data_IF_887106884925
#
_entry.id   IF_887106884925
#
_cell.length_a   1.000
_cell.length_b   1.000
_cell.length_c   1.000
_cell.angle_alpha   90.00
_cell.angle_beta   90.00
_cell.angle_gamma   90.00
#
_symmetry.space_group_name_H-M   'P 1'
#
loop_
_entity.id
_entity.type
_entity.pdbx_description
1 polymer ?
#
# COMPACT_ATOMS: atom_id res chain seq x y z
N UNK A 1 41.19 36.37 -18.32
CA UNK A 1 41.43 34.95 -19.26
C UNK A 1 40.50 34.13 -19.42
N UNK A 2 39.32 33.73 -19.99
CA UNK A 2 39.27 33.88 -21.82
C UNK A 2 39.33 32.73 -22.56
N UNK A 3 38.92 32.30 -23.40
CA UNK A 3 39.10 31.33 -24.31
C UNK A 3 38.89 29.81 -23.84
N UNK A 4 37.87 29.52 -24.82
CA UNK A 4 37.09 29.38 -25.42
C UNK A 4 36.89 27.76 -26.46
N UNK A 5 35.34 27.60 -26.63
CA UNK A 5 34.68 26.59 -27.59
C UNK A 5 35.61 25.55 -27.46
N UNK A 6 34.80 24.31 -28.05
CA UNK A 6 34.09 24.14 -29.19
C UNK A 6 32.96 23.07 -29.25
N UNK A 7 31.38 23.39 -29.93
CA UNK A 7 30.32 22.84 -30.60
C UNK A 7 30.66 22.04 -31.60
N UNK A 8 29.90 21.09 -32.06
CA UNK A 8 29.95 19.75 -32.64
C UNK A 8 28.33 19.15 -32.63
N UNK A 9 27.25 19.89 -33.22
CA UNK A 9 26.06 19.60 -33.99
C UNK A 9 26.69 18.42 -34.81
N UNK A 10 25.99 17.34 -35.61
CA UNK A 10 26.31 16.94 -35.99
C UNK A 10 24.73 15.32 -36.95
N UNK A 11 23.85 15.75 -37.98
CA UNK A 11 22.84 15.47 -37.75
C UNK A 11 22.83 14.82 -39.31
N UNK A 12 22.98 13.76 -39.93
CA UNK A 12 22.99 13.21 -41.28
C UNK A 12 21.62 12.55 -41.89
N UNK A 13 20.98 13.06 -42.65
CA UNK A 13 19.97 12.89 -43.59
C UNK A 13 20.07 12.38 -45.50
N UNK A 14 20.08 12.28 -46.13
CA UNK A 14 19.70 11.95 -47.52
C UNK A 14 19.99 10.94 -48.41
N UNK A 15 20.26 10.28 -49.18
CA UNK A 15 18.99 10.63 -50.53
C UNK A 15 18.59 9.66 -51.41
N UNK A 16 17.18 9.52 -51.78
CA UNK A 16 16.98 8.98 -53.35
C UNK A 16 15.23 9.44 -53.49
N UNK A 17 14.68 9.98 -54.38
CA UNK A 17 15.12 9.83 -55.54
C UNK A 17 14.26 10.70 -56.51
N UNK A 18 14.79 11.63 -57.44
CA UNK A 18 14.21 12.74 -58.55
C UNK A 18 13.04 12.46 -59.40
N UNK A 19 11.86 13.00 -59.43
CA UNK A 19 11.68 13.20 -60.77
C UNK A 19 10.90 14.92 -60.95
N UNK A 20 11.33 14.96 -62.47
CA UNK A 20 11.25 16.57 -62.22
C UNK A 20 10.40 17.61 -63.55
N UNK A 21 9.78 18.17 -63.63
CA UNK A 21 9.46 19.63 -64.59
C UNK A 21 7.46 19.43 -64.57
N UNK A 22 6.91 20.32 -64.45
CA UNK A 22 7.20 21.71 -65.10
C UNK A 22 6.18 22.54 -65.22
N UNK A 23 5.90 23.79 -64.76
CA UNK A 23 5.00 25.24 -64.86
C UNK A 23 4.04 25.45 -66.11
N UNK A 24 3.21 25.30 -66.60
CA UNK A 24 2.11 26.78 -65.54
C UNK A 24 0.55 26.18 -65.93
N UNK A 25 -0.19 27.14 -65.35
CA UNK A 25 -1.48 27.25 -65.32
C UNK A 25 -2.05 27.59 -66.73
N UNK A 26 -3.49 27.60 -67.07
CA UNK A 26 -4.20 28.62 -66.48
C UNK A 26 -5.23 27.51 -65.82
N UNK A 27 -6.72 28.41 -65.21
CA UNK A 27 -7.60 28.10 -64.56
C UNK A 27 -8.95 27.48 -65.65
N UNK A 28 -9.84 26.19 -64.98
CA UNK A 28 -11.52 26.22 -65.16
C UNK A 28 -11.48 25.91 -63.61
N UNK A 29 -12.98 26.54 -63.34
CA UNK A 29 -13.74 26.63 -62.19
C UNK A 29 -14.70 24.92 -62.04
N UNK A 30 -14.70 24.61 -60.90
CA UNK A 30 -15.63 23.62 -60.19
C UNK A 30 -15.72 23.98 -58.99
N UNK A 31 -17.09 24.19 -58.82
CA UNK A 31 -17.36 24.58 -57.74
C UNK A 31 -16.77 23.28 -56.53
N UNK A 32 -16.10 24.14 -55.07
CA UNK A 32 -15.86 23.33 -53.95
C UNK A 32 -16.87 22.65 -53.31
N UNK A 33 -17.36 21.44 -52.52
CA UNK A 33 -17.86 21.29 -51.60
C UNK A 33 -17.35 21.88 -50.03
N UNK A 34 -18.09 22.42 -49.15
CA UNK A 34 -18.23 22.74 -47.64
C UNK A 34 -17.07 21.80 -46.96
N UNK A 35 -16.24 22.26 -46.24
CA UNK A 35 -15.29 21.50 -45.44
C UNK A 35 -16.33 20.67 -44.54
N UNK A 36 -16.75 19.37 -44.21
CA UNK A 36 -17.33 18.68 -43.78
C UNK A 36 -16.53 18.76 -42.34
N UNK A 37 -17.34 19.34 -40.99
CA UNK A 37 -16.66 19.55 -39.76
C UNK A 37 -16.09 18.25 -39.11
N UNK A 38 -14.81 17.99 -38.50
CA UNK A 38 -14.83 16.57 -38.14
C UNK A 38 -15.24 16.27 -36.46
N UNK A 39 -16.26 16.12 -35.82
CA UNK A 39 -16.45 15.63 -35.32
C UNK A 39 -15.02 14.95 -33.90
N UNK A 40 -14.88 15.09 -32.65
CA UNK A 40 -14.21 14.18 -32.11
C UNK A 40 -14.51 13.06 -31.81
N UNK A 41 -13.79 11.77 -31.97
CA UNK A 41 -13.92 10.74 -31.80
C UNK A 41 -14.06 10.64 -30.36
N UNK A 42 -14.86 9.44 -29.80
CA UNK A 42 -15.45 9.31 -28.61
C UNK A 42 -13.64 8.98 -27.83
N UNK A 43 -13.91 9.06 -26.49
CA UNK A 43 -12.51 8.24 -25.77
C UNK A 43 -12.79 6.60 -26.26
N UNK A 44 -11.49 6.21 -25.99
CA UNK A 44 -11.09 4.87 -26.19
C UNK A 44 -11.50 4.28 -24.44
N UNK A 45 -12.24 3.16 -24.82
CA UNK A 45 -12.65 2.32 -23.40
C UNK A 45 -10.81 2.22 -22.59
N UNK A 46 -11.22 2.28 -21.15
CA UNK A 46 -9.83 1.90 -20.53
C UNK A 46 -9.82 0.24 -20.73
N UNK A 47 -8.10 -0.22 -20.44
CA UNK A 47 -7.55 -1.16 -20.87
C UNK A 47 -8.21 -2.66 -19.97
N UNK A 48 -8.99 -3.24 -20.87
CA UNK A 48 -9.57 -4.08 -19.78
C UNK A 48 -8.52 -4.64 -18.38
N UNK A 49 -8.78 -4.54 -17.24
CA UNK A 49 -7.66 -5.60 -16.55
C UNK A 49 -7.41 -6.85 -16.51
N UNK A 50 -6.77 -7.04 -16.91
CA UNK A 50 -5.91 -8.39 -17.05
C UNK A 50 -5.94 -9.59 -15.57
N UNK A 51 -7.17 -10.31 -15.85
CA UNK A 51 -6.94 -10.93 -14.70
C UNK A 51 -6.30 -12.33 -14.60
N UNK A 52 -4.94 -12.10 -14.21
CA UNK A 52 -3.86 -13.14 -13.54
C UNK A 52 -4.85 -13.91 -12.42
N UNK A 53 -4.51 -15.18 -12.81
CA UNK A 53 -4.95 -16.23 -11.76
C UNK A 53 -4.48 -15.92 -10.47
N UNK A 54 -5.15 -16.18 -9.17
CA UNK A 54 -4.90 -15.50 -7.93
C UNK A 54 -4.02 -16.85 -7.29
N UNK A 55 -2.85 -17.08 -7.20
CA UNK A 55 -1.76 -17.86 -7.15
C UNK A 55 -2.53 -18.24 -5.19
N UNK A 56 -2.65 -17.62 -4.34
CA UNK A 56 -3.80 -17.92 -2.92
C UNK A 56 -5.20 -17.70 -3.21
N UNK A 57 -5.86 -18.36 -2.59
CA UNK A 57 -7.47 -18.24 -2.61
C UNK A 57 -8.06 -17.26 -1.24
N UNK A 58 -9.32 -16.60 -1.37
CA UNK A 58 -9.93 -15.37 -0.49
C UNK A 58 -9.72 -16.44 0.81
N UNK A 59 -9.82 -17.69 0.83
CA UNK A 59 -9.97 -18.02 2.38
C UNK A 59 -9.09 -18.45 2.74
N UNK A 60 -7.92 -18.57 2.49
CA UNK A 60 -6.41 -18.78 2.46
C UNK A 60 -5.51 -17.30 3.05
N UNK A 61 -6.19 -16.86 2.06
CA UNK A 61 -5.53 -15.30 2.64
C UNK A 61 -6.35 -14.37 3.40
N UNK A 62 -7.57 -14.83 4.34
CA UNK A 62 -8.10 -14.11 5.62
C UNK A 62 -7.45 -15.28 6.08
N UNK A 63 -7.22 -16.35 6.34
CA UNK A 63 -6.71 -17.46 7.42
C UNK A 63 -5.59 -16.66 7.61
N UNK A 64 -4.41 -16.57 6.72
CA UNK A 64 -2.84 -15.60 6.30
C UNK A 64 -3.10 -14.74 7.05
N UNK A 65 -3.37 -13.50 6.69
CA UNK A 65 -3.67 -12.38 7.28
C UNK A 65 -4.31 -12.06 8.83
N UNK A 66 -5.27 -13.10 9.23
CA UNK A 66 -5.84 -12.89 10.48
C UNK A 66 -4.76 -12.71 11.68
N UNK A 67 -3.98 -13.12 11.84
CA UNK A 67 -2.96 -12.85 12.67
C UNK A 67 -2.99 -10.98 12.84
N UNK A 68 -2.47 -10.54 11.99
CA UNK A 68 -1.77 -9.18 11.65
C UNK A 68 -3.32 -8.11 11.61
N UNK A 69 -4.39 -8.50 10.86
CA UNK A 69 -5.11 -7.68 9.78
C UNK A 69 -5.72 -6.40 11.25
N UNK A 70 -5.83 -6.69 12.19
CA UNK A 70 -6.09 -5.62 13.33
C UNK A 70 -4.96 -4.67 13.46
N UNK A 71 -3.61 -5.25 13.19
CA UNK A 71 -2.53 -3.98 13.27
C UNK A 71 -2.98 -2.42 12.88
N UNK A 72 -2.24 -1.29 13.35
CA UNK A 72 -2.55 -0.35 12.94
C UNK A 72 -1.70 -0.13 11.37
N UNK A 73 -2.48 0.29 10.61
CA UNK A 73 -1.97 0.69 8.91
C UNK A 73 -0.64 0.92 9.05
N UNK A 74 0.21 1.70 9.41
CA UNK A 74 1.61 1.93 9.65
C UNK A 74 2.47 0.49 9.72
N UNK A 75 2.23 0.29 10.66
CA UNK A 75 2.83 -1.17 10.91
C UNK A 75 2.19 -2.59 10.82
N UNK A 76 0.99 -2.25 9.88
CA UNK A 76 0.82 -3.30 8.75
C UNK A 76 1.58 -3.25 7.39
N UNK A 77 1.40 -2.23 6.93
CA UNK A 77 2.54 -2.15 5.88
C UNK A 77 3.55 -2.48 6.27
N UNK A 78 4.32 -2.43 7.08
CA UNK A 78 5.60 -2.48 7.83
C UNK A 78 5.93 -3.89 7.13
N UNK A 79 5.08 -4.66 8.42
CA UNK A 79 4.88 -5.83 8.03
C UNK A 79 5.00 -6.75 7.09
N UNK A 80 4.06 -6.26 5.80
CA UNK A 80 3.60 -6.09 4.55
C UNK A 80 4.64 -6.39 3.67
N UNK A 81 5.92 -5.42 3.98
CA UNK A 81 7.23 -5.12 3.21
C UNK A 81 8.41 -5.69 3.60
N UNK A 82 8.55 -6.24 5.22
CA UNK A 82 9.08 -6.45 5.69
C UNK A 82 9.27 -8.68 5.29
N UNK A 83 7.65 -9.23 5.01
CA UNK A 83 7.87 -10.53 4.54
C UNK A 83 8.01 -10.26 3.14
N UNK A 84 8.37 -9.50 2.42
CA UNK A 84 9.10 -9.77 1.30
C UNK A 84 10.93 -10.07 0.92
N UNK A 85 11.48 -10.04 2.48
CA UNK A 85 12.86 -10.37 2.70
C UNK A 85 12.67 -10.99 3.99
N UNK A 86 12.28 -12.58 3.64
CA UNK A 86 12.52 -13.41 4.97
C UNK A 86 13.70 -13.84 5.65
N UNK A 87 14.81 -13.70 5.01
CA UNK A 87 16.55 -13.52 5.16
C UNK A 87 16.53 -12.60 6.23
N UNK A 88 16.37 -11.15 5.83
CA UNK A 88 16.39 -10.16 6.95
C UNK A 88 15.45 -10.02 8.23
N UNK A 89 14.73 -10.84 7.39
CA UNK A 89 13.15 -10.99 8.72
C UNK A 89 13.78 -11.85 10.10
N UNK A 90 14.70 -12.90 9.76
CA UNK A 90 15.33 -13.72 10.35
C UNK A 90 16.28 -13.91 11.17
N UNK A 91 16.97 -13.04 10.12
CA UNK A 91 18.32 -12.36 11.31
C UNK A 91 17.85 -10.98 12.25
N UNK A 92 16.81 -10.60 11.94
CA UNK A 92 16.26 -9.49 12.84
C UNK A 92 15.84 -9.63 14.04
N UNK A 93 14.83 -11.00 13.73
CA UNK A 93 14.42 -11.58 15.14
C UNK A 93 15.52 -12.42 15.81
N UNK A 94 16.30 -12.99 15.12
CA UNK A 94 17.68 -13.76 16.44
C UNK A 94 18.18 -12.50 17.02
N UNK A 95 18.34 -11.28 16.18
CA UNK A 95 18.79 -10.04 16.85
C UNK A 95 17.94 -9.63 18.02
N UNK A 96 17.08 -9.15 17.66
CA UNK A 96 16.10 -8.74 18.95
C UNK A 96 15.55 -9.70 20.06
N UNK A 97 15.87 -11.48 19.81
CA UNK A 97 16.05 -11.69 20.66
C UNK A 97 17.37 -12.47 21.45
N UNK A 98 18.48 -11.58 21.02
CA UNK A 98 19.58 -11.16 21.62
C UNK A 98 19.85 -9.78 22.67
N UNK A 99 18.84 -8.92 21.74
CA UNK A 99 19.00 -7.72 22.35
C UNK A 99 17.12 -7.65 23.32
N UNK A 100 16.72 -7.96 24.26
CA UNK A 100 15.38 -8.16 24.49
C UNK A 100 15.31 -6.62 25.25
N UNK A 101 16.07 -6.07 25.89
CA UNK A 101 15.81 -4.76 25.94
C UNK A 101 16.31 -3.15 24.89
N UNK A 102 15.82 -3.72 23.78
CA UNK A 102 16.07 -2.96 22.69
C UNK A 102 14.76 -2.82 22.10
N UNK A 103 14.01 -1.51 22.38
CA UNK A 103 12.57 -1.67 21.97
C UNK A 103 12.56 0.30 20.91
N UNK A 104 11.71 0.47 20.25
CA UNK A 104 11.90 1.55 19.54
C UNK A 104 12.85 2.09 18.91
N UNK A 105 12.79 3.45 18.98
CA UNK A 105 13.99 4.61 18.27
C UNK A 105 15.33 3.60 18.65
N UNK A 106 15.50 3.34 20.11
CA UNK A 106 17.05 2.74 20.12
C UNK A 106 17.34 1.86 19.66
N UNK A 107 16.12 0.71 19.24
CA UNK A 107 16.42 -0.41 18.49
C UNK A 107 17.12 -0.18 16.74
N UNK A 108 16.56 0.58 16.66
CA UNK A 108 15.96 0.99 15.15
C UNK A 108 17.81 1.19 14.91
N UNK A 109 18.36 2.80 15.48
CA UNK A 109 19.60 3.08 15.64
C UNK A 109 20.73 1.94 16.34
N UNK A 110 20.51 1.00 16.17
CA UNK A 110 21.08 -0.50 16.48
C UNK A 110 21.51 -1.56 15.46
N UNK A 111 20.65 -0.97 14.77
CA UNK A 111 20.54 -1.78 13.05
C UNK A 111 20.73 -1.06 11.82
N UNK A 112 20.79 -0.11 11.94
CA UNK A 112 21.44 0.99 10.73
C UNK A 112 22.56 0.90 9.79
N UNK A 113 23.28 -0.11 10.77
CA UNK A 113 24.38 -0.48 9.69
C UNK A 113 24.08 -2.14 9.39
N UNK A 114 23.11 -2.67 9.09
CA UNK A 114 22.87 -3.70 8.90
C UNK A 114 22.53 -4.15 7.46
N UNK A 115 22.66 -4.86 6.85
CA UNK A 115 21.98 -4.84 5.28
C UNK A 115 21.17 -5.81 5.31
N UNK A 116 20.00 -5.01 6.07
CA UNK A 116 18.56 -5.53 5.93
C UNK A 116 17.95 -4.43 5.17
N UNK A 117 16.84 -4.49 4.70
CA UNK A 117 15.50 -3.98 3.92
C UNK A 117 14.87 -2.49 4.98
N UNK A 118 14.91 -1.38 5.18
CA UNK A 118 14.70 -0.46 5.78
C UNK A 118 13.19 -0.92 6.51
N UNK A 119 12.19 -1.70 5.94
CA UNK A 119 10.93 -2.53 6.67
C UNK A 119 11.22 -2.97 7.69
N UNK A 120 12.44 -3.87 7.51
CA UNK A 120 13.07 -4.72 8.40
C UNK A 120 13.74 -4.32 9.40
N UNK A 121 14.38 -3.41 9.03
CA UNK A 121 14.99 -2.32 10.29
C UNK A 121 14.14 -1.80 11.18
N UNK A 122 12.60 -1.15 10.63
CA UNK A 122 11.68 -0.27 11.27
C UNK A 122 10.84 -1.62 12.30
N UNK A 123 11.11 -2.98 12.24
CA UNK A 123 10.46 -3.58 12.94
C UNK A 123 11.17 -4.15 14.13
N UNK A 124 12.29 -3.95 14.09
CA UNK A 124 13.12 -4.09 16.00
C UNK A 124 12.48 -2.84 16.58
N UNK A 125 11.78 -1.74 16.48
CA UNK A 125 11.17 -1.39 17.29
C UNK A 125 10.34 -1.64 18.34
N UNK A 126 9.72 -3.05 17.49
CA UNK A 126 8.66 -4.33 17.65
C UNK A 126 9.02 -5.26 18.31
N UNK A 127 10.14 -5.68 19.61
CA UNK A 127 10.15 -7.44 19.71
C UNK A 127 8.85 -8.19 19.97
N UNK A 128 7.82 -7.92 20.47
CA UNK A 128 6.31 -8.60 20.15
C UNK A 128 5.99 -9.11 18.88
N UNK A 129 6.28 -7.75 18.09
CA UNK A 129 5.85 -8.60 15.83
C UNK A 129 7.41 -9.59 15.86
N UNK A 130 8.29 -9.18 16.06
CA UNK A 130 9.42 -10.06 15.82
C UNK A 130 9.36 -11.37 16.31
N UNK A 131 8.87 -11.13 17.31
CA UNK A 131 8.37 -12.98 18.28
C UNK A 131 8.08 -13.77 17.33
N UNK A 132 6.87 -13.36 17.17
CA UNK A 132 5.45 -13.48 16.52
C UNK A 132 6.06 -13.78 15.36
N UNK A 133 7.03 -13.30 13.92
CA UNK A 133 6.77 -13.31 12.98
C UNK A 133 8.55 -14.90 13.19
N UNK A 134 8.83 -14.61 14.33
CA UNK A 134 10.14 -15.66 14.85
C UNK A 134 8.93 -16.88 15.15
N UNK A 135 7.95 -17.34 15.41
CA UNK A 135 7.18 -18.48 15.30
C UNK A 135 6.94 -19.21 14.16
N UNK A 136 6.47 -19.01 12.93
CA UNK A 136 6.87 -19.68 11.47
C UNK A 136 7.09 -18.52 10.90
N UNK A 137 8.89 -18.45 10.16
CA UNK A 137 9.68 -18.46 9.35
C UNK A 137 8.65 -18.45 7.65
N UNK A 138 8.08 -19.90 7.58
CA UNK A 138 7.69 -20.52 6.35
C UNK A 138 6.34 -19.19 6.46
N UNK A 139 5.47 -18.57 7.28
CA UNK A 139 4.65 -18.25 7.22
C UNK A 139 4.77 -16.73 6.68
N UNK A 140 5.82 -15.86 7.38
CA UNK A 140 6.61 -14.55 6.69
C UNK A 140 6.55 -14.84 5.31
N UNK A 141 7.41 -16.42 4.68
CA UNK A 141 7.54 -16.45 3.01
C UNK A 141 6.39 -16.63 2.77
N UNK A 142 5.37 -16.93 2.63
CA UNK A 142 4.02 -17.37 1.75
C UNK A 142 3.50 -16.05 2.05
N UNK A 143 3.59 -14.64 3.07
CA UNK A 143 3.19 -13.91 3.44
C UNK A 143 3.79 -12.89 2.60
N UNK A 144 4.54 -12.61 2.17
CA UNK A 144 5.79 -12.33 1.09
C UNK A 144 5.36 -12.08 -0.12
N UNK A 145 5.44 -13.64 -0.68
CA UNK A 145 5.09 -14.07 -2.06
C UNK A 145 3.15 -13.80 -2.23
N UNK A 146 2.27 -14.05 -1.07
CA UNK A 146 1.39 -13.83 -1.95
C UNK A 146 1.33 -11.90 -1.57
N UNK A 147 2.02 -11.36 -1.07
CA UNK A 147 1.92 -9.52 -1.51
C UNK A 147 2.66 -9.00 -2.79
N UNK A 148 3.66 -10.04 -3.26
CA UNK A 148 4.19 -9.85 -4.05
C UNK A 148 3.61 -10.25 -5.46
N UNK A 149 2.52 -11.94 -5.30
CA UNK A 149 1.81 -12.12 -6.55
C UNK A 149 0.75 -11.28 -6.77
N UNK A 150 -0.30 -10.58 -5.69
CA UNK A 150 -1.54 -10.06 -5.69
C UNK A 150 -1.59 -9.17 -4.63
N UNK A 151 -1.06 -8.26 -4.58
CA UNK A 151 -1.03 -7.12 -3.33
C UNK A 151 -2.61 -6.72 -3.13
N UNK A 152 -3.64 -6.54 -4.27
CA UNK A 152 -4.86 -6.10 -4.37
C UNK A 152 -6.19 -7.00 -3.46
N UNK A 153 -5.76 -8.26 -3.71
CA UNK A 153 -6.17 -9.62 -2.86
C UNK A 153 -6.14 -9.34 -1.57
N UNK A 154 -5.04 -9.31 -0.94
CA UNK A 154 -4.08 -9.56 0.14
C UNK A 154 -4.78 -8.04 0.84
N UNK A 155 -4.81 -7.04 0.54
CA UNK A 155 -5.44 -5.37 0.84
C UNK A 155 -6.94 -6.03 1.35
N UNK A 156 -7.78 -6.36 0.32
CA UNK A 156 -9.11 -6.88 0.43
C UNK A 156 -9.11 -7.79 1.66
N UNK A 157 -8.16 -8.57 1.55
CA UNK A 157 -8.47 -9.82 2.90
C UNK A 157 -8.47 -8.67 4.28
N UNK A 158 -7.32 -8.20 4.40
CA UNK A 158 -7.42 -7.01 5.52
C UNK A 158 -8.28 -6.63 6.09
N UNK A 159 -9.51 -5.72 4.60
CA UNK A 159 -10.53 -4.54 4.76
C UNK A 159 -11.86 -5.88 5.03
N UNK A 160 -11.74 -7.39 4.35
CA UNK A 160 -12.69 -8.50 5.30
C UNK A 160 -12.43 -8.84 6.83
N UNK A 161 -11.38 -9.05 6.89
CA UNK A 161 -11.39 -9.01 8.30
C UNK A 161 -11.54 -7.94 9.50
N UNK A 162 -10.83 -6.99 8.92
CA UNK A 162 -11.18 -5.46 9.77
C UNK A 162 -13.08 -4.73 9.70
N UNK A 163 -13.96 -5.19 8.68
CA UNK A 163 -15.06 -5.56 8.84
C UNK A 163 -15.83 -6.80 9.50
N UNK A 164 -14.99 -8.33 9.38
CA UNK A 164 -15.85 -9.27 10.47
C UNK A 164 -15.48 -8.43 11.76
N UNK A 165 -14.30 -8.33 11.96
CA UNK A 165 -13.98 -7.81 14.08
C UNK A 165 -15.24 -6.38 14.25
N UNK A 166 -14.72 -5.56 13.04
CA UNK A 166 -16.17 -4.58 13.52
C UNK A 166 -17.57 -5.06 13.39
N UNK A 167 -18.32 -5.64 13.14
CA UNK A 167 -19.50 -6.37 12.72
C UNK A 167 -19.88 -7.45 14.32
N UNK A 168 -18.71 -7.95 14.60
CA UNK A 168 -18.64 -8.66 15.91
C UNK A 168 -18.57 -7.75 17.12
N UNK A 169 -18.04 -6.93 16.67
CA UNK A 169 -17.65 -5.56 17.81
C UNK A 169 -16.59 -5.58 18.60
N UNK A 170 -15.24 -6.47 18.40
CA UNK A 170 -13.96 -6.03 18.50
C UNK A 170 -13.27 -5.25 17.74
N UNK A 171 -12.97 -4.50 16.72
CA UNK A 171 -12.81 -3.36 16.09
C UNK A 171 -13.62 -2.39 16.89
N UNK A 172 -12.89 -1.55 17.59
CA UNK A 172 -13.06 -0.33 18.03
C UNK A 172 -12.01 0.56 18.28
N UNK A 173 -12.80 2.05 18.35
CA UNK A 173 -11.40 3.47 18.61
C UNK A 173 -11.23 2.85 20.25
N UNK A 174 -9.99 3.63 20.65
CA UNK A 174 -9.76 3.57 22.38
C UNK A 174 -8.64 4.44 22.81
N UNK A 175 -7.81 4.62 23.72
CA UNK A 175 -7.05 5.34 24.17
C UNK A 175 -5.31 5.25 23.35
N UNK A 176 -5.60 3.92 22.54
CA UNK A 176 -4.30 3.36 21.68
C UNK A 176 -4.52 3.53 20.36
N UNK A 177 -5.70 3.55 19.50
CA UNK A 177 -6.49 3.48 18.76
C UNK A 177 -7.05 4.41 18.25
N UNK A 178 -7.85 4.93 16.93
CA UNK A 178 -8.49 5.36 16.09
C UNK A 178 -9.04 4.99 14.80
N UNK A 179 -10.63 4.46 14.62
CA UNK A 179 -11.10 3.67 14.04
C UNK A 179 -11.51 4.79 13.18
N UNK A 180 -10.83 4.83 11.63
CA UNK A 180 -11.58 5.69 10.80
C UNK A 180 -11.98 4.84 9.75
N UNK A 181 -12.56 5.33 8.38
CA UNK A 181 -13.03 5.50 7.21
C UNK A 181 -12.15 6.06 5.97
N UNK A 182 -11.33 5.93 4.74
CA UNK A 182 -10.45 6.32 4.11
C UNK A 182 -11.50 7.77 3.36
N UNK A 183 -10.61 8.86 3.44
CA UNK A 183 -11.62 10.42 2.62
C UNK A 183 -12.65 10.57 3.84
N UNK A 184 -12.98 10.42 4.72
CA UNK A 184 -13.86 10.80 5.46
C UNK A 184 -12.95 11.52 6.49
N UNK A 185 -13.00 13.31 6.78
CA UNK A 185 -12.51 13.73 8.02
C UNK A 185 -12.66 13.40 9.11
N UNK A 186 -12.31 12.50 9.84
CA UNK A 186 -12.29 12.06 11.67
C UNK A 186 -13.24 12.97 12.30
N UNK A 187 -14.19 12.77 12.39
CA UNK A 187 -14.53 13.66 13.93
C UNK A 187 -13.57 12.98 14.79
N UNK A 188 -12.68 14.10 15.00
CA UNK A 188 -11.90 14.21 16.17
C UNK A 188 -11.97 14.41 17.28
N UNK A 189 -12.97 13.79 17.75
CA UNK A 189 -13.73 14.06 19.49
C UNK A 189 -13.88 12.50 19.99
N UNK A 190 -12.86 11.76 20.11
CA UNK A 190 -12.64 10.54 21.42
C UNK A 190 -11.76 10.48 22.88
N UNK A 191 -12.03 11.95 23.03
CA UNK A 191 -11.01 12.11 23.98
C UNK A 191 -11.39 13.69 25.51
N UNK A 192 -12.75 13.63 24.90
CA UNK A 192 -13.22 14.36 26.62
C UNK A 192 -14.33 13.83 26.95
N UNK A 193 -13.63 13.55 28.62
CA UNK A 193 -14.57 13.38 29.04
C UNK A 193 -15.91 13.95 29.17
N UNK A 194 -17.48 13.25 29.17
CA UNK A 194 -18.42 14.12 29.24
C UNK A 194 -18.56 14.68 30.58
N UNK A 195 -18.86 16.19 30.64
CA UNK A 195 -19.13 17.11 31.78
C UNK A 195 -19.75 16.17 33.41
N UNK A 196 -20.23 15.19 33.43
CA UNK A 196 -20.52 13.57 34.29
C UNK A 196 -19.81 12.86 34.89
N UNK A 197 -18.66 13.05 34.15
CA UNK A 197 -17.12 12.01 34.62
C UNK A 197 -18.10 10.44 33.55
N UNK A 198 -19.23 10.29 33.34
CA UNK A 198 -19.20 8.90 32.76
C UNK A 198 -18.13 8.89 31.18
N UNK A 199 -17.40 7.89 31.22
CA UNK A 199 -16.70 7.59 29.70
C UNK A 199 -18.06 7.59 28.80
N UNK A 200 -17.38 8.72 27.78
CA UNK A 200 -18.42 8.41 26.33
C UNK A 200 -17.96 6.60 25.42
N UNK A 201 -18.75 6.20 24.69
CA UNK A 201 -18.62 4.90 24.56
C UNK A 201 -17.96 5.34 23.55
N UNK A 202 -16.55 4.27 22.85
CA UNK A 202 -15.71 3.94 21.90
C UNK A 202 -16.61 3.95 20.48
N UNK A 203 -16.66 5.83 19.77
CA UNK A 203 -17.32 5.61 18.63
C UNK A 203 -16.61 5.40 17.46
N UNK A 204 -17.29 4.10 16.62
CA UNK A 204 -16.44 3.54 15.67
C UNK A 204 -17.63 3.59 14.54
N UNK A 205 -17.34 4.47 13.27
CA UNK A 205 -17.85 4.86 11.83
C UNK A 205 -18.96 3.59 11.34
N UNK A 206 -19.53 3.23 11.55
CA UNK A 206 -20.21 1.72 10.58
C UNK A 206 -19.95 2.17 9.11
N UNK A 207 -18.74 1.14 8.85
CA UNK A 207 -18.31 0.49 7.96
C UNK A 207 -18.74 -0.47 6.90
N UNK A 208 -19.89 0.46 5.78
CA UNK A 208 -20.48 0.12 4.67
C UNK A 208 -19.93 -0.83 3.64
N UNK A 209 -20.56 -1.45 2.71
CA UNK A 209 -20.29 -2.46 1.89
C UNK A 209 -19.52 -1.27 0.95
N UNK A 210 -17.85 -1.71 1.12
CA UNK A 210 -16.97 -0.94 -0.12
C UNK A 210 -15.90 0.22 1.01
N UNK A 211 -16.75 0.43 1.85
CA UNK A 211 -15.65 1.19 2.95
C UNK A 211 -14.02 0.67 3.10
N UNK A 212 -13.34 1.80 3.09
CA UNK A 212 -11.94 1.20 3.73
C UNK A 212 -11.89 1.34 4.95
N UNK A 213 -11.20 0.92 5.85
CA UNK A 213 -11.19 0.91 7.34
C UNK A 213 -9.83 1.27 7.46
N UNK A 214 -9.53 2.54 8.36
CA UNK A 214 -8.14 2.92 8.70
C UNK A 214 -7.84 2.34 10.26
N UNK A 215 -6.97 2.32 10.53
CA UNK A 215 -6.59 1.86 12.17
C UNK A 215 -5.46 2.53 12.22
N UNK A 216 -5.40 4.24 12.89
CA UNK A 216 -4.40 4.92 13.27
C UNK A 216 -3.72 4.66 14.42
N UNK A 217 -2.56 4.44 15.24
CA UNK A 217 -2.41 5.03 16.55
C UNK A 217 -2.72 6.13 16.96
N UNK A 218 -3.11 6.58 18.44
CA UNK A 218 -3.28 7.94 19.04
C UNK A 218 -1.71 8.45 19.38
N UNK A 219 -0.68 8.04 20.46
CA UNK A 219 0.61 8.49 20.43
C UNK A 219 1.15 7.19 19.81
N UNK A 220 2.14 6.17 20.75
CA UNK A 220 2.87 5.28 20.17
C UNK A 220 2.09 4.23 19.54
N UNK A 221 2.85 3.47 18.65
CA UNK A 221 1.90 2.28 17.46
C UNK A 221 1.90 1.39 18.36
N UNK A 222 0.60 0.80 18.88
CA UNK A 222 0.19 0.08 19.54
C UNK A 222 0.41 -1.02 18.98
N UNK A 223 0.61 -2.53 19.47
CA UNK A 223 0.82 -3.76 18.81
C UNK A 223 -0.36 -4.73 19.55
N UNK A 224 -1.69 -4.67 18.69
CA UNK A 224 -2.97 -5.53 19.21
C UNK A 224 -2.46 -6.66 19.51
N UNK A 225 -2.84 -6.96 20.61
CA UNK A 225 -2.85 -8.91 20.95
C UNK A 225 -4.43 -9.67 21.07
N UNK A 226 -4.53 -10.30 20.12
CA UNK A 226 -5.96 -11.37 19.91
C UNK A 226 -5.43 -12.45 20.10
N UNK A 227 -6.48 -13.60 19.57
CA UNK A 227 -6.75 -15.04 19.30
C UNK A 227 -7.54 -14.33 18.23
N UNK A 228 -7.08 -14.40 16.35
CA UNK A 228 -8.05 -14.64 15.56
C UNK A 228 -9.67 -15.72 15.61
N UNK A 229 -9.90 -16.49 16.01
CA UNK A 229 -10.65 -17.56 16.42
C UNK A 229 -11.82 -16.78 17.47
N UNK A 230 -11.32 -16.06 18.35
CA UNK A 230 -11.86 -15.42 19.29
C UNK A 230 -12.95 -14.22 18.68
N UNK A 231 -11.69 -13.41 17.42
CA UNK A 231 -12.34 -11.74 16.92
C UNK A 231 -13.27 -12.35 15.59
N UNK A 232 -12.46 -12.85 14.70
CA UNK A 232 -13.24 -13.38 13.61
C UNK A 232 -14.26 -14.74 13.91
N UNK A 233 -14.28 -15.23 14.57
CA UNK A 233 -15.33 -16.66 14.15
C UNK A 233 -16.08 -16.77 15.38
N UNK A 234 -17.10 -15.84 16.31
CA UNK A 234 -17.47 -16.52 17.33
C UNK A 234 -18.98 -17.08 17.45
#
# INVERSE_FOLDING_TARGET
>A
MRIGHVLALSATLLIAGACKREAPAPATTAAAPAPAVTAPAPPAPPPAASTRDAVFGKPQLDQMLAPVALYPDVLLAQVLMAATYPGDVADAVAWSRAHPEAKGEHAVRQVEGQPWDASVQTLVAFPQVLAMLGQDLGWVQRLGDAFLAQPEDVLASVQRLRRKAQQAGHLRSNEYQVIGLAGSSLPQEATSPNDDGTAAPAYTPDAGEGAYITIEPVDDVYVPSYDPMDVYDP
#
